data_IF_491546008096
#
_entry.id   IF_491546008096
#
_cell.length_a   1.000
_cell.length_b   1.000
_cell.length_c   1.000
_cell.angle_alpha   90.00
_cell.angle_beta   90.00
_cell.angle_gamma   90.00
#
_symmetry.space_group_name_H-M   'P 1'
#
loop_
_entity.id
_entity.type
_entity.pdbx_description
1 polymer ?
#
# COMPACT_ATOMS: atom_id res chain seq x y z
N UNK A 1 -43.36 11.48 -17.57
CA UNK A 1 -42.75 10.69 -16.59
C UNK A 1 -41.45 10.65 -16.88
N UNK A 2 -40.31 11.60 -16.98
CA UNK A 2 -39.18 11.66 -17.43
C UNK A 2 -37.88 11.69 -16.29
N UNK A 3 -37.63 10.37 -16.38
CA UNK A 3 -36.29 9.66 -15.35
C UNK A 3 -35.08 10.46 -15.91
N UNK A 4 -34.41 11.44 -14.31
CA UNK A 4 -33.37 11.36 -14.50
C UNK A 4 -32.15 10.65 -14.28
N UNK A 5 -31.81 9.87 -15.57
CA UNK A 5 -30.32 9.37 -15.24
C UNK A 5 -29.51 10.18 -14.44
N UNK A 6 -29.38 9.93 -13.14
CA UNK A 6 -28.19 10.70 -12.38
C UNK A 6 -27.28 9.99 -13.19
N UNK A 7 -26.29 10.49 -13.72
CA UNK A 7 -24.94 10.19 -14.24
C UNK A 7 -23.86 9.37 -13.48
N UNK A 8 -23.85 8.54 -13.14
CA UNK A 8 -22.80 8.72 -11.92
C UNK A 8 -21.30 8.87 -12.28
N UNK A 9 -20.99 9.55 -13.57
CA UNK A 9 -19.16 9.83 -13.56
C UNK A 9 -19.06 11.12 -13.21
N UNK A 10 -19.99 12.02 -12.70
CA UNK A 10 -19.36 13.50 -12.32
C UNK A 10 -20.00 13.82 -10.63
N UNK A 11 -19.04 12.63 -10.02
CA UNK A 11 -18.49 12.71 -8.52
C UNK A 11 -17.05 13.55 -8.83
N UNK A 12 -17.37 15.22 -9.11
CA UNK A 12 -16.50 15.98 -8.95
C UNK A 12 -15.36 15.35 -7.48
N UNK A 13 -14.00 14.76 -7.63
CA UNK A 13 -13.80 14.64 -6.73
C UNK A 13 -13.26 15.68 -5.66
N UNK A 14 -13.92 15.90 -4.42
CA UNK A 14 -13.34 17.13 -3.67
C UNK A 14 -12.11 16.73 -3.10
N UNK A 15 -10.89 16.70 -4.19
CA UNK A 15 -9.51 16.95 -3.89
C UNK A 15 -9.11 17.43 -2.08
N UNK A 16 -9.49 18.68 -1.84
CA UNK A 16 -9.83 19.56 -0.62
C UNK A 16 -10.07 18.96 0.12
N UNK A 17 -11.41 17.90 0.05
CA UNK A 17 -11.55 17.19 1.24
C UNK A 17 -11.01 16.25 1.74
N UNK A 18 -10.56 15.85 0.19
CA UNK A 18 -9.78 14.40 0.57
C UNK A 18 -8.14 13.87 1.40
N UNK A 19 -7.81 15.03 0.80
CA UNK A 19 -6.59 15.58 1.48
C UNK A 19 -6.64 15.61 3.13
N UNK A 20 -7.47 16.96 3.20
CA UNK A 20 -7.56 17.07 4.88
C UNK A 20 -8.13 15.94 5.11
N UNK A 21 -8.81 15.03 4.91
CA UNK A 21 -9.16 13.38 5.34
C UNK A 21 -8.37 12.76 5.34
N UNK A 22 -7.07 12.89 4.54
CA UNK A 22 -5.12 11.50 4.66
C UNK A 22 -5.07 12.28 5.86
N UNK A 23 -4.70 14.04 5.86
CA UNK A 23 -4.36 14.15 7.30
C UNK A 23 -4.43 14.16 8.20
N UNK A 24 -6.42 13.77 8.64
CA UNK A 24 -6.80 13.43 9.83
C UNK A 24 -6.41 12.05 10.09
N UNK A 25 -6.56 10.83 8.89
CA UNK A 25 -5.73 9.33 8.88
C UNK A 25 -4.47 9.44 10.02
N UNK A 26 -3.72 9.86 9.20
CA UNK A 26 -2.04 9.81 9.55
C UNK A 26 -2.13 10.61 10.80
N UNK A 27 -2.52 11.53 11.82
CA UNK A 27 -2.89 11.79 12.53
C UNK A 27 -3.57 11.07 13.73
N UNK A 28 -4.24 10.25 13.04
CA UNK A 28 -4.84 8.67 13.93
C UNK A 28 -3.85 7.21 13.90
N UNK A 29 -3.20 7.53 12.87
CA UNK A 29 -3.07 6.50 12.70
C UNK A 29 -1.26 6.51 13.88
N UNK A 30 -0.59 8.10 13.45
CA UNK A 30 0.28 8.28 14.60
C UNK A 30 0.30 8.11 15.59
N UNK A 31 -0.94 8.11 16.44
CA UNK A 31 -1.10 7.76 17.66
C UNK A 31 -0.76 9.20 18.68
N UNK A 32 -0.14 10.41 18.02
CA UNK A 32 0.16 12.00 18.51
C UNK A 32 -0.87 12.60 18.83
N UNK A 33 -1.03 12.52 20.04
CA UNK A 33 -2.00 14.23 19.80
C UNK A 33 -1.79 15.28 19.34
N UNK A 34 -2.80 16.38 19.41
CA UNK A 34 -2.33 17.56 18.47
C UNK A 34 -1.36 18.45 18.77
N UNK A 35 -1.44 18.40 20.31
CA UNK A 35 -0.09 18.64 20.67
C UNK A 35 1.44 18.43 20.69
N UNK A 36 1.53 16.87 20.63
CA UNK A 36 2.99 16.58 20.30
C UNK A 36 3.16 16.84 18.89
N UNK A 37 2.14 16.49 17.90
CA UNK A 37 2.43 16.84 16.50
C UNK A 37 2.58 18.08 16.28
N UNK A 38 2.16 19.10 17.30
CA UNK A 38 2.78 20.30 16.94
C UNK A 38 3.74 20.66 17.41
N UNK A 39 4.33 19.79 18.48
CA UNK A 39 5.97 20.14 19.19
C UNK A 39 6.73 19.79 18.30
N UNK A 40 6.72 18.28 17.61
CA UNK A 40 7.63 17.67 16.34
C UNK A 40 7.28 18.16 14.77
N UNK A 41 6.03 18.74 14.44
CA UNK A 41 6.31 19.77 13.26
C UNK A 41 7.24 21.14 13.23
N UNK A 42 7.28 20.94 14.89
CA UNK A 42 7.73 23.10 14.76
C UNK A 42 7.01 23.81 14.57
N UNK A 43 5.26 23.32 14.87
CA UNK A 43 3.72 24.65 14.18
C UNK A 43 3.59 24.93 15.48
N UNK A 44 2.54 25.68 15.39
CA UNK A 44 1.57 26.05 16.37
C UNK A 44 0.25 24.89 16.62
N UNK A 45 -0.24 24.66 17.57
CA UNK A 45 -1.28 23.69 17.89
C UNK A 45 -2.29 24.69 16.87
N UNK A 46 -3.05 25.51 17.23
CA UNK A 46 -3.93 26.14 15.88
C UNK A 46 -3.40 25.68 14.55
N UNK A 47 -2.09 25.90 13.78
CA UNK A 47 -1.95 25.24 12.40
C UNK A 47 -2.01 23.54 12.47
N UNK A 48 -1.47 22.82 13.45
CA UNK A 48 -2.20 21.47 13.32
C UNK A 48 -3.34 21.51 13.04
N UNK A 49 -4.45 21.76 13.98
CA UNK A 49 -5.88 21.70 13.94
C UNK A 49 -6.67 22.21 12.88
N UNK A 50 -5.76 23.56 12.64
CA UNK A 50 -5.95 23.69 10.82
C UNK A 50 -5.84 22.70 9.75
N UNK A 51 -4.90 22.49 9.44
CA UNK A 51 -4.23 21.67 8.73
C UNK A 51 -5.25 20.40 8.39
N UNK A 52 -5.63 19.85 9.68
CA UNK A 52 -6.40 18.73 9.33
C UNK A 52 -8.55 19.42 8.91
N UNK A 53 -8.59 20.64 9.17
CA UNK A 53 -9.77 21.38 8.61
C UNK A 53 -10.12 21.18 7.33
N UNK A 54 -11.21 21.55 6.78
CA UNK A 54 -11.97 21.52 5.63
C UNK A 54 -11.31 22.70 4.59
N UNK A 55 -9.87 23.52 4.79
CA UNK A 55 -9.23 24.38 3.73
C UNK A 55 -7.82 23.60 3.94
N UNK A 56 -7.30 23.67 2.60
CA UNK A 56 -6.29 22.78 2.06
C UNK A 56 -4.85 23.87 2.67
N UNK A 57 -4.10 23.44 3.64
CA UNK A 57 -2.99 23.92 4.22
C UNK A 57 -2.16 24.29 3.56
N UNK A 58 -1.03 25.51 3.77
CA UNK A 58 0.24 25.81 2.99
C UNK A 58 0.96 24.40 2.98
N UNK A 59 1.85 24.15 1.70
CA UNK A 59 3.30 23.55 2.12
C UNK A 59 3.75 23.28 2.88
N UNK A 60 4.12 23.99 3.32
CA UNK A 60 4.96 24.43 4.38
C UNK A 60 4.47 23.44 5.46
N UNK A 61 3.27 23.71 6.03
CA UNK A 61 2.20 23.50 7.24
C UNK A 61 2.46 21.83 6.64
N UNK A 62 2.05 21.01 5.99
CA UNK A 62 1.19 20.72 5.33
C UNK A 62 2.30 19.20 5.49
N UNK A 63 3.67 19.74 4.75
CA UNK A 63 5.21 19.24 4.77
C UNK A 63 5.62 18.65 6.28
N UNK A 64 5.53 20.01 7.08
CA UNK A 64 5.77 19.63 8.59
C UNK A 64 4.95 18.91 9.04
N UNK A 65 3.99 18.36 9.06
CA UNK A 65 2.47 17.72 9.80
C UNK A 65 3.18 16.27 9.23
N UNK A 66 3.68 16.29 7.65
CA UNK A 66 3.50 14.46 7.13
C UNK A 66 4.62 14.17 7.78
N UNK A 67 5.94 14.89 7.87
CA UNK A 67 7.65 14.65 8.13
C UNK A 67 7.34 14.52 9.78
N UNK A 68 6.41 15.14 10.71
CA UNK A 68 6.28 14.89 11.93
C UNK A 68 5.44 13.38 12.49
N UNK A 69 4.91 13.18 11.47
CA UNK A 69 3.75 11.42 11.14
C UNK A 69 5.04 10.44 10.07
N UNK A 70 6.29 10.78 10.46
CA UNK A 70 6.97 9.96 9.96
C UNK A 70 7.33 9.71 8.83
N UNK A 71 6.75 10.60 7.95
CA UNK A 71 6.72 10.09 6.10
C UNK A 71 8.54 11.05 5.81
N UNK A 72 8.61 10.09 5.38
CA UNK A 72 10.21 10.05 4.12
C UNK A 72 10.25 11.50 3.38
N UNK A 73 11.51 11.26 2.73
CA UNK A 73 11.93 12.42 1.69
C UNK A 73 10.98 11.97 0.50
N UNK A 74 11.02 11.02 0.05
CA UNK A 74 10.96 10.35 -1.08
C UNK A 74 8.74 10.48 -1.10
N UNK A 75 8.58 10.01 -0.18
CA UNK A 75 7.02 10.43 0.20
C UNK A 75 6.26 11.63 0.37
N UNK A 76 7.25 12.49 0.64
CA UNK A 76 6.80 13.75 0.79
C UNK A 76 6.28 14.51 -0.58
N UNK A 77 7.01 13.96 -1.34
CA UNK A 77 7.34 14.24 -2.86
C UNK A 77 6.42 14.00 -3.98
N UNK A 78 5.86 12.93 -3.36
CA UNK A 78 4.43 12.63 -3.39
C UNK A 78 3.39 13.40 -3.07
N UNK A 79 3.30 13.25 -1.92
CA UNK A 79 2.21 14.27 -1.28
C UNK A 79 2.63 15.95 -1.83
N UNK A 80 3.22 16.09 -2.11
CA UNK A 80 3.44 17.67 -2.32
C UNK A 80 2.77 18.06 -3.82
N UNK A 81 2.76 16.60 -4.70
CA UNK A 81 2.18 16.55 -6.08
C UNK A 81 -0.02 16.55 -5.44
N UNK A 82 -0.25 15.39 -4.67
CA UNK A 82 -1.25 15.76 -3.93
C UNK A 82 -2.01 16.76 -3.46
N UNK A 83 -1.19 17.51 -2.77
CA UNK A 83 -1.33 18.47 -2.20
C UNK A 83 -1.69 19.84 -3.23
N UNK A 84 -0.66 19.79 -4.53
CA UNK A 84 -0.74 21.32 -5.68
C UNK A 84 -2.04 20.70 -6.31
N UNK A 85 -2.50 19.69 -6.56
CA UNK A 85 -3.71 19.23 -6.88
C UNK A 85 -4.82 19.72 -6.14
N UNK A 86 -5.39 19.45 -4.94
CA UNK A 86 -6.04 19.90 -3.95
C UNK A 86 -5.83 21.52 -3.47
N UNK A 87 -4.87 22.20 -3.96
CA UNK A 87 -4.96 24.07 -3.85
C UNK A 87 -5.24 24.43 -4.91
N UNK A 88 -5.05 23.49 -6.10
CA UNK A 88 -5.35 24.17 -7.62
C UNK A 88 -6.83 23.60 -7.25
N UNK A 89 -7.62 22.64 -6.83
CA UNK A 89 -8.66 22.39 -6.79
C UNK A 89 -9.40 23.58 -5.93
N UNK A 90 -9.05 23.76 -5.29
CA UNK A 90 -9.60 24.60 -3.77
C UNK A 90 -9.73 26.04 -3.98
N UNK A 91 -8.78 26.53 -5.47
CA UNK A 91 -8.59 27.87 -6.27
C UNK A 91 -9.98 28.01 -7.34
N UNK A 92 -10.25 26.43 -7.70
CA UNK A 92 -10.54 26.38 -8.89
C UNK A 92 -12.08 26.37 -8.69
N UNK A 93 -12.91 25.98 -7.39
CA UNK A 93 -14.29 25.87 -5.96
C UNK A 93 -14.19 27.33 -6.09
N UNK A 94 -13.41 28.53 -5.34
CA UNK A 94 -13.43 29.08 -5.00
C UNK A 94 -13.81 30.41 -6.18
N UNK A 95 -13.89 30.04 -7.45
CA UNK A 95 -13.90 30.77 -8.70
C UNK A 95 -15.69 30.81 -8.87
N UNK A 96 -16.04 31.75 -8.38
CA UNK A 96 -17.52 31.70 -8.87
C UNK A 96 -17.81 31.97 -10.29
N UNK A 97 -18.78 30.79 -10.94
CA UNK A 97 -19.88 31.24 -11.82
C UNK A 97 -19.26 31.92 -13.58
N UNK A 98 -18.36 30.87 -14.04
CA UNK A 98 -18.54 30.68 -15.34
C UNK A 98 -17.80 29.51 -16.05
N UNK A 99 -18.95 28.58 -16.28
CA UNK A 99 -18.60 27.29 -17.26
C UNK A 99 -18.19 26.44 -17.10
N UNK A 100 -18.88 25.29 -16.60
CA UNK A 100 -18.09 24.04 -16.57
C UNK A 100 -17.54 23.34 -17.67
N UNK A 101 -18.35 23.56 -18.94
CA UNK A 101 -17.25 23.30 -19.86
C UNK A 101 -16.15 23.69 -20.45
N UNK A 102 -15.35 24.57 -19.45
CA UNK A 102 -14.24 24.85 -19.93
C UNK A 102 -13.09 24.29 -18.97
N UNK A 103 -13.81 23.99 -17.75
CA UNK A 103 -13.23 22.74 -17.11
C UNK A 103 -12.58 21.76 -16.44
N UNK A 104 -13.52 20.73 -17.50
CA UNK A 104 -13.35 19.14 -17.94
C UNK A 104 -12.26 18.66 -17.84
N UNK A 105 -10.82 19.53 -18.27
CA UNK A 105 -9.83 18.90 -18.99
C UNK A 105 -9.04 19.08 -17.53
N UNK A 106 -9.32 20.62 -17.02
CA UNK A 106 -8.70 20.51 -15.26
C UNK A 106 -9.08 19.12 -14.31
N UNK A 107 -10.06 19.13 -14.67
CA UNK A 107 -10.47 17.69 -13.16
C UNK A 107 -9.83 16.66 -14.11
N UNK A 108 -9.68 15.93 -15.28
CA UNK A 108 -8.98 14.95 -16.00
C UNK A 108 -7.89 15.29 -15.75
N UNK A 109 -7.13 15.98 -15.54
CA UNK A 109 -5.41 16.13 -15.42
C UNK A 109 -5.29 15.97 -14.02
N UNK A 110 -6.23 16.75 -13.05
CA UNK A 110 -6.38 16.55 -11.87
C UNK A 110 -6.17 14.75 -10.76
N UNK A 111 -7.19 14.34 -11.71
CA UNK A 111 -7.20 12.96 -11.28
C UNK A 111 -6.26 12.62 -11.71
N UNK A 112 -5.34 12.38 -12.94
CA UNK A 112 -4.44 11.81 -13.31
C UNK A 112 -3.06 12.18 -12.40
N UNK A 113 -2.93 13.28 -11.99
CA UNK A 113 -1.95 13.99 -10.88
C UNK A 113 -2.55 13.68 -9.93
N UNK A 114 -2.89 13.62 -8.98
CA UNK A 114 -3.68 12.92 -8.07
C UNK A 114 -3.13 11.78 -7.66
N UNK A 115 -3.78 10.82 -8.54
CA UNK A 115 -3.64 9.13 -8.22
C UNK A 115 -1.78 9.31 -8.26
N UNK A 116 -1.18 9.76 -9.50
CA UNK A 116 0.58 9.48 -9.49
C UNK A 116 0.81 10.10 -8.29
N UNK A 117 0.60 11.15 -7.17
CA UNK A 117 0.97 11.78 -6.21
C UNK A 117 0.98 10.47 -4.89
N UNK A 118 -0.70 10.53 -5.47
CA UNK A 118 -0.94 9.28 -3.95
C UNK A 118 -0.28 7.98 -4.23
N UNK A 119 -0.05 7.47 -5.36
CA UNK A 119 0.64 6.63 -5.38
C UNK A 119 2.12 6.57 -5.32
N UNK A 120 3.02 7.55 -5.44
CA UNK A 120 4.15 8.08 -5.05
C UNK A 120 4.23 8.20 -3.99
N UNK A 121 3.30 9.04 -2.87
CA UNK A 121 3.27 9.05 -1.16
C UNK A 121 3.08 7.39 -0.76
N UNK A 122 2.97 6.70 -1.34
CA UNK A 122 2.15 5.35 -0.69
C UNK A 122 3.54 4.19 -0.84
N UNK A 123 4.01 4.64 -2.05
CA UNK A 123 5.11 3.86 -2.76
C UNK A 123 6.81 4.35 -2.24
N UNK A 124 6.46 5.64 -1.33
CA UNK A 124 7.74 5.97 -0.54
C UNK A 124 7.67 5.19 1.05
N UNK A 125 6.79 4.31 1.03
CA UNK A 125 6.53 3.30 2.71
C UNK A 125 8.00 2.34 2.52
N UNK A 126 9.08 2.70 2.85
CA UNK A 126 10.20 1.77 2.39
C UNK A 126 9.86 0.34 3.17
N UNK A 127 9.48 0.32 4.05
CA UNK A 127 8.35 -1.05 4.65
C UNK A 127 7.93 -1.88 3.73
N UNK A 128 6.46 -0.96 3.01
CA UNK A 128 6.06 -1.26 1.97
C UNK A 128 6.66 -2.26 0.75
N UNK A 129 7.82 -1.77 0.18
CA UNK A 129 8.38 -1.58 -1.05
C UNK A 129 8.98 -2.99 -0.70
N UNK A 130 9.95 -3.17 0.67
CA UNK A 130 10.66 -4.28 1.15
C UNK A 130 9.38 -5.08 0.97
N UNK A 131 9.10 -5.24 1.79
CA UNK A 131 7.65 -6.39 1.40
C UNK A 131 6.98 -7.22 0.56
N UNK A 132 7.04 -6.22 -0.30
CA UNK A 132 6.70 -6.31 -2.05
C UNK A 132 7.61 -7.36 -2.22
N UNK A 133 8.58 -7.20 -2.26
CA UNK A 133 10.08 -7.90 -2.82
C UNK A 133 10.57 -9.36 -2.04
N UNK A 134 9.87 -9.20 -0.61
CA UNK A 134 10.44 -10.20 -0.06
C UNK A 134 10.29 -11.80 -0.74
N UNK A 135 11.33 -12.71 -0.48
CA UNK A 135 10.73 -13.78 -1.83
C UNK A 135 12.17 -14.86 -0.58
N UNK A 136 12.59 -14.09 0.71
CA UNK A 136 13.11 -14.96 1.46
C UNK A 136 12.85 -14.68 3.03
N UNK A 137 13.26 -15.16 3.76
CA UNK A 137 13.56 -15.02 5.10
C UNK A 137 13.91 -13.71 5.93
N UNK A 138 15.16 -14.06 5.24
CA UNK A 138 16.09 -12.81 5.43
C UNK A 138 15.38 -11.48 4.58
N UNK A 139 14.84 -11.58 3.69
CA UNK A 139 13.86 -9.86 3.13
C UNK A 139 13.11 -9.80 4.44
N UNK A 140 12.33 -11.26 4.66
CA UNK A 140 11.47 -10.66 5.72
C UNK A 140 12.16 -10.30 7.01
N UNK A 141 13.28 -10.50 7.54
CA UNK A 141 13.89 -10.02 8.36
C UNK A 141 14.38 -8.44 8.15
N UNK A 142 14.90 -8.29 7.24
CA UNK A 142 15.47 -6.76 6.75
C UNK A 142 13.94 -6.05 6.95
N UNK A 143 13.21 -6.35 6.35
CA UNK A 143 11.48 -5.39 6.67
C UNK A 143 11.29 -5.02 7.84
N UNK A 144 11.47 -6.18 8.71
CA UNK A 144 11.22 -5.77 10.19
C UNK A 144 12.00 -5.26 10.91
N UNK A 145 13.61 -5.06 10.47
CA UNK A 145 14.17 -3.90 10.60
C UNK A 145 14.27 -2.32 10.77
N UNK A 146 13.54 -2.40 9.23
CA UNK A 146 12.80 -1.16 8.50
C UNK A 146 12.08 -0.44 9.35
N UNK A 147 11.07 -1.02 9.43
CA UNK A 147 9.65 -1.07 10.96
C UNK A 147 10.42 -0.42 12.03
N UNK A 148 11.37 -1.04 12.64
CA UNK A 148 11.82 -0.88 13.84
C UNK A 148 12.91 -0.10 13.73
N UNK A 149 13.48 0.67 12.94
CA UNK A 149 14.79 1.51 12.87
C UNK A 149 13.50 2.62 12.66
N UNK A 150 12.22 3.02 11.94
CA UNK A 150 11.57 3.95 11.80
C UNK A 150 10.67 4.14 13.20
N UNK A 151 10.81 3.35 13.95
CA UNK A 151 10.23 3.27 15.25
C UNK A 151 11.48 3.99 16.19
N UNK A 152 12.85 3.73 15.78
CA UNK A 152 13.80 4.49 16.73
C UNK A 152 14.33 3.55 17.69
N UNK A 153 14.30 2.21 17.55
CA UNK A 153 14.71 0.93 17.65
C UNK A 153 16.00 0.50 16.79
N UNK A 154 17.15 0.96 16.59
CA UNK A 154 18.36 0.47 16.24
C UNK A 154 18.95 -0.99 15.93
N UNK A 155 18.51 -1.55 17.64
CA UNK A 155 19.51 -2.76 18.19
C UNK A 155 18.61 -3.89 18.49
N UNK A 156 19.23 -4.85 17.85
CA UNK A 156 17.94 -6.24 18.03
C UNK A 156 17.63 -6.43 19.44
N UNK A 157 18.34 -6.04 20.57
CA UNK A 157 18.32 -5.88 22.01
C UNK A 157 16.93 -5.10 21.97
N UNK A 158 16.90 -3.84 21.34
CA UNK A 158 15.33 -3.05 21.47
C UNK A 158 14.42 -3.24 20.94
N UNK A 159 15.20 -3.60 20.09
CA UNK A 159 13.60 -4.55 18.66
C UNK A 159 13.01 -5.48 19.37
N UNK A 160 13.20 -6.27 19.93
CA UNK A 160 13.45 -7.42 20.87
C UNK A 160 12.33 -7.19 22.03
N UNK A 161 12.68 -6.22 22.79
CA UNK A 161 12.16 -5.88 24.14
C UNK A 161 11.08 -4.70 23.57
N UNK A 162 10.93 -4.05 22.89
CA UNK A 162 9.42 -3.33 21.99
C UNK A 162 8.44 -4.54 21.46
N UNK A 163 9.07 -5.26 20.89
CA UNK A 163 7.78 -6.62 20.04
C UNK A 163 7.16 -7.24 20.78
N UNK A 164 8.11 -7.34 22.21
CA UNK A 164 7.82 -8.79 23.24
C UNK A 164 8.36 -10.05 22.77
N UNK A 165 9.06 -10.50 21.47
CA UNK A 165 10.06 -11.05 21.38
C UNK A 165 10.77 -11.75 22.20
N UNK A 166 11.59 -12.68 22.45
CA UNK A 166 12.40 -12.94 23.26
C UNK A 166 13.57 -12.48 22.04
N UNK A 167 14.94 -12.02 22.60
CA UNK A 167 16.17 -11.55 21.86
C UNK A 167 16.72 -12.64 21.27
N UNK A 168 16.45 -13.89 21.56
CA UNK A 168 16.94 -15.15 20.85
C UNK A 168 16.99 -15.35 19.62
N UNK A 169 15.01 -15.14 19.76
CA UNK A 169 14.11 -15.14 18.58
C UNK A 169 14.00 -14.44 17.34
N UNK A 170 14.07 -13.32 18.10
CA UNK A 170 13.96 -11.79 17.36
C UNK A 170 15.28 -12.03 16.43
N UNK A 171 16.29 -12.19 16.55
CA UNK A 171 17.47 -12.61 15.98
C UNK A 171 17.45 -13.54 15.24
N UNK A 172 16.96 -14.71 15.43
CA UNK A 172 17.00 -15.53 14.56
C UNK A 172 16.16 -15.17 13.59
N UNK A 173 15.05 -14.65 13.48
CA UNK A 173 13.77 -13.75 12.82
C UNK A 173 14.68 -12.89 11.76
N UNK A 174 15.61 -11.87 12.27
CA UNK A 174 16.03 -11.01 11.76
C UNK A 174 16.90 -11.23 10.89
N UNK A 175 17.55 -12.48 10.95
CA UNK A 175 18.94 -13.38 10.14
C UNK A 175 18.48 -14.46 8.97
N UNK A 176 17.06 -14.27 8.85
CA UNK A 176 16.52 -15.38 8.19
C UNK A 176 16.87 -16.80 8.77
N UNK A 177 17.32 -17.16 9.48
CA UNK A 177 17.45 -18.48 10.27
C UNK A 177 16.21 -19.32 10.39
N UNK A 178 15.31 -18.41 10.65
CA UNK A 178 13.97 -19.43 11.12
C UNK A 178 12.38 -18.10 11.19
N UNK A 179 11.49 -18.15 10.21
CA UNK A 179 10.35 -17.28 9.97
C UNK A 179 9.53 -17.28 11.12
N UNK A 180 9.02 -16.30 11.07
CA UNK A 180 7.89 -16.00 12.67
C UNK A 180 6.70 -17.09 12.36
N UNK A 181 5.85 -17.48 12.99
CA UNK A 181 5.01 -18.21 12.78
C UNK A 181 3.92 -16.35 12.74
N UNK A 182 2.62 -17.29 11.97
CA UNK A 182 1.60 -15.90 11.59
C UNK A 182 1.46 -15.10 13.19
N UNK A 183 0.86 -15.66 13.86
CA UNK A 183 0.63 -15.09 15.28
C UNK A 183 1.14 -13.69 15.86
N UNK A 184 2.94 -14.45 15.76
CA UNK A 184 3.35 -13.92 16.59
C UNK A 184 4.22 -12.65 15.52
N UNK A 185 3.95 -13.07 14.51
CA UNK A 185 4.69 -11.87 13.23
C UNK A 185 3.68 -10.85 13.46
N UNK A 186 2.27 -10.74 13.62
CA UNK A 186 0.99 -10.07 13.80
C UNK A 186 1.47 -9.53 15.25
N UNK A 187 1.83 -9.83 16.36
CA UNK A 187 1.83 -9.13 17.32
C UNK A 187 3.28 -8.55 17.42
N UNK A 188 4.02 -8.75 17.19
CA UNK A 188 5.40 -7.93 17.22
C UNK A 188 5.33 -6.90 16.07
N UNK A 189 4.92 -7.26 15.01
CA UNK A 189 4.52 -5.50 14.18
C UNK A 189 3.86 -4.54 14.75
N UNK A 190 2.92 -4.97 15.25
CA UNK A 190 1.24 -4.12 15.83
C UNK A 190 2.49 -3.32 16.98
N UNK A 191 2.83 -3.86 17.83
CA UNK A 191 4.25 -3.85 18.96
C UNK A 191 5.33 -2.53 18.77
N UNK A 192 5.47 -3.08 17.14
CA UNK A 192 6.36 -1.98 16.59
C UNK A 192 5.96 -0.94 15.42
N UNK A 193 4.73 -0.73 15.80
CA UNK A 193 3.99 0.50 15.23
C UNK A 193 3.78 0.44 13.80
N UNK A 194 3.52 -0.86 13.18
CA UNK A 194 3.15 -1.33 11.87
C UNK A 194 1.52 -0.67 11.88
N UNK A 195 1.49 -0.33 10.13
CA UNK A 195 0.14 0.61 10.11
C UNK A 195 -0.79 -1.08 9.68
N UNK A 196 -2.09 -0.48 9.64
CA UNK A 196 -2.90 -1.93 9.16
C UNK A 196 -2.62 -2.21 8.02
N UNK A 197 -1.96 -1.52 7.03
CA UNK A 197 -1.53 -2.19 5.99
C UNK A 197 -0.21 -2.34 5.54
N UNK A 198 0.53 -1.86 6.20
CA UNK A 198 2.01 -2.95 6.37
C UNK A 198 1.97 -3.81 6.92
N UNK A 199 0.89 -4.43 8.23
CA UNK A 199 0.36 -5.76 8.88
C UNK A 199 -0.25 -6.47 7.93
N UNK A 200 -0.64 -6.21 7.10
CA UNK A 200 -1.10 -7.24 6.17
C UNK A 200 -0.23 -7.37 5.11
N UNK A 201 0.28 -6.92 4.49
CA UNK A 201 1.55 -6.79 4.10
C UNK A 201 2.86 -7.79 4.34
N UNK A 202 3.01 -7.59 5.79
CA UNK A 202 3.89 -8.80 6.42
C UNK A 202 2.92 -10.07 6.11
N UNK A 203 1.84 -10.02 6.69
CA UNK A 203 1.06 -11.52 6.80
C UNK A 203 1.31 -12.14 5.16
N UNK A 204 1.03 -11.23 4.29
CA UNK A 204 1.50 -11.57 2.94
C UNK A 204 2.72 -12.17 2.49
N UNK A 205 3.50 -11.57 3.16
CA UNK A 205 5.03 -11.82 2.67
C UNK A 205 5.26 -13.22 3.38
N UNK A 206 4.64 -13.31 4.71
CA UNK A 206 5.18 -14.46 5.33
C UNK A 206 4.55 -15.75 4.73
N UNK A 207 2.99 -15.44 4.28
CA UNK A 207 2.25 -16.62 3.82
C UNK A 207 3.06 -17.17 2.21
N UNK A 208 3.70 -15.76 1.59
CA UNK A 208 4.63 -16.58 0.67
C UNK A 208 5.57 -16.82 0.62
N UNK A 209 6.19 -16.92 2.09
CA UNK A 209 7.56 -17.77 2.22
C UNK A 209 7.06 -19.11 2.62
N UNK A 210 6.16 -19.04 3.33
CA UNK A 210 5.33 -20.60 3.34
C UNK A 210 4.61 -21.44 2.91
N UNK A 211 4.22 -20.51 1.61
CA UNK A 211 3.25 -21.49 0.30
C UNK A 211 4.63 -22.68 -0.21
N UNK A 212 4.16 -23.42 -0.51
CA UNK A 212 4.92 -24.59 -1.22
C UNK A 212 4.93 -24.25 -2.53
N UNK A 213 6.57 -24.46 -3.00
CA UNK A 213 6.20 -23.74 -4.54
C UNK A 213 5.46 -24.09 -5.57
N UNK A 214 5.47 -23.43 -6.57
CA UNK A 214 4.28 -23.91 -7.13
C UNK A 214 4.26 -25.05 -7.80
N UNK A 215 3.02 -25.86 -7.46
CA UNK A 215 3.28 -27.38 -7.93
C UNK A 215 3.20 -28.05 -9.12
N UNK A 216 3.47 -26.99 -10.55
CA UNK A 216 3.05 -27.15 -11.59
C UNK A 216 4.18 -27.55 -12.26
N UNK A 217 4.20 -28.66 -13.02
CA UNK A 217 5.38 -29.45 -13.64
C UNK A 217 5.16 -29.08 -14.71
N UNK A 218 6.77 -28.76 -15.30
CA UNK A 218 6.74 -28.25 -16.49
C UNK A 218 6.40 -29.65 -17.34
N UNK A 219 6.11 -29.35 -18.57
CA UNK A 219 5.04 -30.21 -19.53
C UNK A 219 5.85 -31.08 -20.26
N UNK A 220 7.34 -30.68 -20.23
CA UNK A 220 8.01 -31.79 -21.03
C UNK A 220 8.72 -32.50 -20.18
N UNK A 221 9.69 -31.80 -19.34
CA UNK A 221 10.59 -32.44 -18.52
C UNK A 221 9.89 -33.32 -16.92
N UNK A 222 8.65 -32.30 -16.50
CA UNK A 222 7.84 -32.88 -15.53
C UNK A 222 8.81 -32.30 -14.66
N UNK A 223 9.78 -31.28 -14.40
CA UNK A 223 10.39 -31.00 -13.34
C UNK A 223 9.01 -29.42 -12.78
N UNK A 224 9.12 -29.51 -11.24
CA UNK A 224 8.40 -28.47 -10.58
C UNK A 224 8.80 -27.17 -10.88
N UNK A 225 7.67 -26.24 -11.10
CA UNK A 225 8.00 -25.14 -11.13
C UNK A 225 8.74 -24.58 -9.45
N UNK A 226 9.85 -23.90 -9.86
CA UNK A 226 10.23 -23.32 -8.23
C UNK A 226 9.85 -22.26 -8.05
N UNK A 227 9.05 -21.22 -8.55
CA UNK A 227 8.39 -19.98 -8.67
C UNK A 227 7.25 -20.13 -7.45
N UNK A 228 7.26 -18.81 -7.01
CA UNK A 228 6.18 -18.86 -5.93
C UNK A 228 4.88 -19.63 -6.26
N UNK A 229 3.95 -19.91 -5.30
CA UNK A 229 2.92 -20.70 -5.42
C UNK A 229 1.48 -20.40 -6.74
N UNK A 230 1.81 -18.63 -6.53
CA UNK A 230 1.02 -17.71 -7.10
C UNK A 230 1.24 -16.92 -7.70
N UNK A 231 2.69 -17.01 -9.06
CA UNK A 231 3.27 -16.62 -9.46
C UNK A 231 2.17 -16.76 -10.96
N UNK A 232 1.82 -15.18 -11.68
CA UNK A 232 1.20 -15.61 -13.34
C UNK A 232 2.36 -15.56 -14.02
N UNK A 233 2.23 -16.15 -15.19
CA UNK A 233 2.98 -16.23 -16.51
C UNK A 233 4.44 -16.75 -16.42
N UNK A 234 5.21 -16.48 -16.66
CA UNK A 234 6.46 -17.41 -17.02
C UNK A 234 6.70 -18.37 -16.01
N UNK A 235 6.74 -19.63 -15.76
CA UNK A 235 7.42 -20.58 -14.54
C UNK A 235 8.53 -20.76 -15.05
N UNK A 236 9.28 -21.85 -14.14
CA UNK A 236 11.08 -21.52 -14.58
C UNK A 236 11.38 -23.06 -13.67
N UNK A 237 12.43 -23.84 -13.73
CA UNK A 237 12.51 -25.14 -13.34
C UNK A 237 13.73 -25.35 -12.80
N UNK A 238 13.88 -25.82 -11.64
CA UNK A 238 15.41 -25.68 -10.64
C UNK A 238 16.36 -25.67 -12.18
N UNK A 239 16.33 -26.09 -13.19
CA UNK A 239 17.59 -26.45 -14.63
C UNK A 239 17.57 -25.24 -15.13
N UNK A 240 16.59 -24.49 -15.16
CA UNK A 240 16.69 -22.62 -15.69
C UNK A 240 15.36 -23.22 -17.01
N UNK A 241 15.07 -23.97 -17.10
CA UNK A 241 13.79 -23.90 -18.36
C UNK A 241 12.74 -23.40 -17.85
N UNK A 242 12.07 -22.93 -18.80
CA UNK A 242 10.80 -21.55 -18.99
C UNK A 242 9.73 -22.09 -19.59
N UNK A 243 9.27 -22.12 -18.77
CA UNK A 243 7.35 -21.93 -19.82
C UNK A 243 6.61 -21.25 -19.53
N UNK A 244 5.77 -20.95 -20.44
CA UNK A 244 4.35 -19.86 -20.14
C UNK A 244 3.13 -20.62 -19.59
N UNK A 245 2.60 -20.75 -18.41
CA UNK A 245 0.96 -21.27 -17.80
C UNK A 245 0.60 -19.86 -18.30
N UNK A 246 -0.95 -20.32 -19.52
CA UNK A 246 -1.26 -19.18 -20.21
C UNK A 246 -2.83 -19.42 -18.95
N UNK A 247 -3.02 -20.18 -18.07
CA UNK A 247 -3.97 -20.86 -17.86
C UNK A 247 -4.45 -22.06 -18.74
N UNK A 248 -5.46 -22.86 -18.45
CA UNK A 248 -6.25 -23.87 -18.74
C UNK A 248 -6.62 -22.97 -20.23
N UNK A 249 -6.35 -23.48 -21.44
CA UNK A 249 -6.36 -22.84 -22.81
C UNK A 249 -7.92 -22.46 -22.50
N UNK A 250 -8.65 -21.48 -23.76
CA UNK A 250 -9.88 -20.66 -23.48
C UNK A 250 -10.25 -22.35 -24.04
N UNK A 251 -10.12 -23.32 -24.72
CA UNK A 251 -10.77 -24.13 -25.11
C UNK A 251 -10.70 -25.37 -24.06
N UNK A 252 -9.96 -25.03 -23.41
CA UNK A 252 -10.11 -26.19 -22.11
C UNK A 252 -11.19 -25.60 -21.10
N UNK A 253 -10.92 -24.24 -20.69
CA UNK A 253 -12.11 -23.93 -20.24
C UNK A 253 -13.48 -23.99 -20.39
N UNK A 254 -13.79 -23.66 -21.59
CA UNK A 254 -15.07 -24.20 -22.36
C UNK A 254 -15.56 -25.45 -22.58
N UNK A 255 -14.26 -26.64 -22.68
CA UNK A 255 -14.78 -27.46 -22.17
C UNK A 255 -15.39 -28.20 -21.43
N UNK A 256 -14.93 -27.70 -19.91
CA UNK A 256 -15.51 -27.92 -18.81
C UNK A 256 -16.84 -27.20 -18.33
N UNK A 257 -17.28 -25.98 -19.09
CA UNK A 257 -17.92 -25.01 -19.09
C UNK A 257 -19.20 -25.94 -19.80
N UNK A 258 -18.99 -26.44 -21.00
CA UNK A 258 -19.89 -26.90 -21.82
C UNK A 258 -20.47 -28.19 -21.44
N UNK A 259 -19.49 -28.97 -20.65
CA UNK A 259 -19.69 -30.23 -19.70
C UNK A 259 -20.36 -29.92 -18.40
N UNK A 260 -20.50 -29.05 -17.57
CA UNK A 260 -20.98 -28.49 -16.57
C UNK A 260 -22.36 -27.91 -16.85
N UNK A 261 -22.79 -27.42 -18.25
CA UNK A 261 -24.14 -26.73 -18.31
C UNK A 261 -24.87 -27.69 -18.96
N UNK A 262 -24.93 -29.01 -18.99
CA UNK A 262 -25.82 -29.52 -19.51
C UNK A 262 -27.13 -29.35 -20.63
N UNK A 263 -26.36 -28.94 -21.87
CA UNK A 263 -27.21 -28.91 -22.81
C UNK A 263 -27.23 -30.12 -23.37
N UNK A 264 -28.57 -30.22 -23.19
CA UNK A 264 -28.92 -31.40 -24.00
C UNK A 264 -29.35 -30.47 -25.43
N UNK A 265 -29.12 -31.34 -26.74
CA UNK A 265 -29.02 -31.06 -28.21
C UNK A 265 -30.65 -30.49 -28.48
N UNK A 266 -31.14 -29.92 -28.50
CA UNK A 266 -32.39 -29.53 -29.02
C UNK A 266 -32.51 -30.26 -30.16
N UNK A 267 -33.42 -31.17 -30.48
CA UNK A 267 -33.77 -31.52 -31.98
C UNK A 267 -35.02 -30.87 -32.86
#
# INVERSE_FOLDING_TARGET
>A
MSSVISSPDSATCDYPAEFARQLARFRERSGFSVRELAERANCSHSQIVRATGPKVPTWKVAKAFLAACGFDKAALDGWQIAWQVARDAERELSRDEYSTAGREWFWSTAKNSWSEGMKAASSANPVLVLLRDVETPEGLGNAIRTLASRAGHTTVRAIADASGVAKSTMQRWLRGERPPTEPKLRDAVVMLGATPEEREEFLDALRRLNETPCAEPHPDSQLPCVQHPRHRGWHTTSSGLRWLDDGPSFEMLMRDYRANKGDKPVQ
#
